data_IF_224093887421
#
_entry.id   IF_224093887421
#
_cell.length_a   1.000
_cell.length_b   1.000
_cell.length_c   1.000
_cell.angle_alpha   90.00
_cell.angle_beta   90.00
_cell.angle_gamma   90.00
#
_symmetry.space_group_name_H-M   'P 1'
#
loop_
_entity.id
_entity.type
_entity.pdbx_description
1 polymer ?
#
# COMPACT_ATOMS: atom_id res chain seq x y z
N UNK A 1 -24.19 9.60 -8.37
CA UNK A 1 -22.97 9.57 -7.31
C UNK A 1 -21.78 9.90 -7.76
N UNK A 2 -21.38 11.09 -7.20
CA UNK A 2 -20.16 11.83 -7.13
C UNK A 2 -19.13 11.08 -6.66
N UNK A 3 -18.67 10.71 -7.98
CA UNK A 3 -17.02 10.26 -7.90
C UNK A 3 -15.93 11.60 -7.41
N UNK A 4 -15.58 11.88 -6.52
CA UNK A 4 -14.62 12.72 -5.73
C UNK A 4 -13.48 13.10 -6.97
N UNK A 5 -13.52 14.31 -7.46
CA UNK A 5 -12.70 14.36 -8.18
C UNK A 5 -11.24 14.53 -7.87
N UNK A 6 -10.40 13.76 -9.22
CA UNK A 6 -9.08 13.73 -8.83
C UNK A 6 -8.71 12.45 -8.11
N UNK A 7 -9.84 11.10 -7.71
CA UNK A 7 -9.39 10.16 -7.14
C UNK A 7 -8.34 8.98 -7.82
N UNK A 8 -8.47 9.33 -8.71
CA UNK A 8 -7.29 8.61 -10.04
C UNK A 8 -6.18 9.97 -9.57
N UNK A 9 -5.70 10.46 -9.86
CA UNK A 9 -4.84 11.11 -9.59
C UNK A 9 -4.00 10.81 -8.39
N UNK A 10 -4.68 10.98 -7.04
CA UNK A 10 -4.73 10.61 -5.80
C UNK A 10 -3.73 9.53 -6.05
N UNK A 11 -4.88 8.44 -6.65
CA UNK A 11 -4.53 6.90 -6.49
C UNK A 11 -2.71 7.00 -7.10
N UNK A 12 -2.80 7.58 -8.48
CA UNK A 12 -1.32 7.29 -9.31
C UNK A 12 -0.40 7.89 -8.33
N UNK A 13 -0.86 9.14 -7.58
CA UNK A 13 0.79 9.73 -6.99
C UNK A 13 0.94 8.97 -5.18
N UNK A 14 0.27 8.26 -4.82
CA UNK A 14 -0.27 7.72 -3.29
C UNK A 14 0.80 6.18 -3.76
N UNK A 15 -0.04 5.17 -5.07
CA UNK A 15 0.63 4.05 -5.05
C UNK A 15 2.36 4.43 -5.40
N UNK A 16 2.23 5.69 -5.98
CA UNK A 16 4.08 5.59 -6.54
C UNK A 16 5.02 6.11 -5.01
N UNK A 17 4.00 6.98 -4.11
CA UNK A 17 4.86 7.07 -3.22
C UNK A 17 4.88 6.12 -2.04
N UNK A 18 4.43 5.17 -1.93
CA UNK A 18 3.73 3.61 -0.80
C UNK A 18 4.70 3.01 -1.61
N UNK A 19 5.06 2.46 -2.71
CA UNK A 19 6.11 1.88 -3.36
C UNK A 19 7.41 2.30 -3.30
N UNK A 20 7.93 3.33 -2.90
CA UNK A 20 8.98 4.22 -2.38
C UNK A 20 9.05 3.96 -1.44
N UNK A 21 8.38 4.24 -0.02
CA UNK A 21 8.30 3.52 1.30
C UNK A 21 8.97 2.29 1.64
N UNK A 22 7.92 1.12 1.05
CA UNK A 22 8.09 0.29 0.91
C UNK A 22 9.20 -0.44 0.46
N UNK A 23 9.85 0.11 -0.85
CA UNK A 23 10.93 -0.70 -1.04
C UNK A 23 12.54 0.06 -0.28
N UNK A 24 12.67 0.85 -0.27
CA UNK A 24 13.85 1.93 0.83
C UNK A 24 13.26 1.76 2.34
N UNK A 25 12.30 1.23 2.81
CA UNK A 25 12.06 0.72 4.09
C UNK A 25 12.20 2.62 5.09
N UNK A 26 11.22 3.19 4.23
CA UNK A 26 11.31 4.61 4.62
C UNK A 26 9.88 5.27 5.24
N UNK A 27 9.18 3.92 5.83
CA UNK A 27 7.88 3.82 6.24
C UNK A 27 8.47 4.68 7.94
N UNK A 28 7.38 5.40 8.53
CA UNK A 28 7.76 5.70 10.00
C UNK A 28 7.10 4.43 11.24
N UNK A 29 6.18 3.84 10.47
CA UNK A 29 5.25 2.80 11.34
C UNK A 29 4.76 1.95 10.05
N UNK A 30 4.63 0.98 10.21
CA UNK A 30 3.74 -0.04 9.52
C UNK A 30 2.47 0.37 9.85
N UNK A 31 2.05 -0.15 11.58
CA UNK A 31 0.72 -0.10 11.61
C UNK A 31 0.22 1.31 11.18
N UNK A 32 0.85 2.57 11.10
CA UNK A 32 0.34 3.75 10.41
C UNK A 32 0.02 3.33 8.48
N UNK A 33 0.62 2.78 7.77
CA UNK A 33 0.81 2.81 6.74
C UNK A 33 -0.63 1.53 6.37
N UNK A 34 -0.80 0.50 6.89
CA UNK A 34 -2.01 -0.47 7.41
C UNK A 34 -3.41 0.53 8.00
N UNK A 35 -2.77 1.25 8.64
CA UNK A 35 -4.22 2.15 8.97
C UNK A 35 -4.92 3.04 8.15
N UNK A 36 -3.81 3.99 7.41
CA UNK A 36 -3.90 4.45 6.30
C UNK A 36 -4.67 4.02 5.01
N UNK A 37 -4.66 2.63 5.06
CA UNK A 37 -4.86 1.65 3.61
C UNK A 37 -6.91 1.29 4.31
N UNK A 38 -6.83 1.44 5.40
CA UNK A 38 -7.78 1.28 5.69
C UNK A 38 -9.11 2.06 5.89
N UNK A 39 -8.79 3.48 5.98
CA UNK A 39 -9.17 4.69 5.85
C UNK A 39 -9.29 4.82 4.40
N UNK A 40 -8.90 4.22 3.60
CA UNK A 40 -8.79 4.41 2.20
C UNK A 40 -9.55 3.59 1.50
N UNK A 41 -9.87 2.15 1.83
CA UNK A 41 -10.96 1.38 1.66
C UNK A 41 -11.98 1.73 2.13
N UNK A 42 -12.28 2.59 3.13
CA UNK A 42 -13.47 2.71 3.82
C UNK A 42 -13.94 3.89 2.85
N UNK A 43 -13.11 5.24 2.47
CA UNK A 43 -13.76 5.94 1.67
C UNK A 43 -13.77 5.95 0.47
N UNK A 44 -12.62 5.20 -0.55
CA UNK A 44 -12.53 5.08 -1.86
C UNK A 44 -13.28 3.37 -1.99
N UNK A 45 -13.37 2.02 -1.24
CA UNK A 45 -13.51 1.74 -1.44
C UNK A 45 -12.57 0.07 -1.48
N UNK A 46 -12.82 -1.17 -1.72
CA UNK A 46 -11.78 -1.78 -1.85
C UNK A 46 -11.15 -1.96 -3.25
N UNK A 47 -11.80 -1.70 -4.36
CA UNK A 47 -10.91 -1.58 -5.46
C UNK A 47 -10.05 -0.60 -6.10
N UNK A 48 -10.36 0.35 -4.61
CA UNK A 48 -8.83 1.70 -5.04
C UNK A 48 -7.91 1.02 -4.22
N UNK A 49 -8.05 0.16 -3.23
CA UNK A 49 -6.89 0.06 -2.65
C UNK A 49 -6.48 -1.45 -3.00
N UNK A 50 -7.03 -2.23 -3.62
CA UNK A 50 -6.65 -3.72 -4.27
C UNK A 50 -5.27 -3.69 -4.65
N UNK A 51 -4.30 -3.15 -5.44
CA UNK A 51 -3.12 -3.14 -5.36
C UNK A 51 -2.06 -2.23 -4.22
N UNK A 52 -2.61 -1.52 -3.41
CA UNK A 52 -1.93 -1.42 -2.43
C UNK A 52 -2.35 -2.58 -1.48
N UNK A 53 -2.72 -2.89 -1.33
CA UNK A 53 -3.07 -4.27 -0.71
C UNK A 53 -2.20 -5.31 -0.83
N UNK A 54 -2.27 -5.49 -2.28
CA UNK A 54 -1.30 -6.61 -2.94
C UNK A 54 0.58 -5.79 -2.52
N UNK A 55 0.37 -4.84 -2.62
CA UNK A 55 1.76 -4.38 -2.61
C UNK A 55 2.88 -4.62 -0.87
N UNK A 56 1.71 -4.83 0.00
CA UNK A 56 2.02 -4.91 1.39
C UNK A 56 2.27 -6.51 1.39
N UNK A 57 1.90 -7.55 0.91
CA UNK A 57 1.79 -8.71 0.87
C UNK A 57 2.92 -9.40 -0.07
N UNK A 58 3.06 -8.43 -1.09
CA UNK A 58 4.62 -8.56 -1.65
C UNK A 58 5.76 -8.43 -0.74
N UNK A 59 5.87 -7.63 0.10
CA UNK A 59 6.97 -6.89 0.53
C UNK A 59 7.07 -8.40 1.99
N UNK A 60 5.64 -8.73 2.68
CA UNK A 60 5.95 -10.10 3.43
C UNK A 60 6.29 -11.10 2.94
N UNK A 61 5.79 -11.65 2.15
CA UNK A 61 6.17 -12.60 1.20
C UNK A 61 7.82 -12.50 0.69
N UNK A 62 8.08 -11.50 0.04
CA UNK A 62 9.64 -11.12 -0.20
C UNK A 62 10.43 -11.03 1.34
N UNK A 63 10.05 -10.84 2.32
CA UNK A 63 11.02 -11.14 3.66
C UNK A 63 10.75 -12.79 3.98
N UNK A 64 9.38 -13.47 3.45
CA UNK A 64 10.09 -15.03 4.60
C UNK A 64 10.25 -15.83 3.60
N UNK A 65 10.63 -15.58 2.25
CA UNK A 65 11.61 -16.29 1.26
C UNK A 65 13.03 -15.47 1.57
N UNK A 66 13.45 -14.60 1.39
CA UNK A 66 14.90 -14.12 1.81
C UNK A 66 15.06 -14.79 3.32
N UNK A 67 14.38 -15.02 4.20
CA UNK A 67 15.00 -15.41 4.94
C UNK A 67 14.98 -16.56 5.26
N UNK A 68 13.84 -17.84 4.64
CA UNK A 68 14.16 -18.97 4.03
C UNK A 68 15.52 -19.30 3.00
N UNK A 69 15.65 -18.72 2.36
CA UNK A 69 17.54 -18.48 1.46
C UNK A 69 18.29 -18.22 2.17
N UNK A 70 18.38 -17.58 3.58
CA UNK A 70 19.42 -17.74 4.60
C UNK A 70 19.20 -18.14 5.73
N UNK A 71 18.53 -19.67 5.59
CA UNK A 71 18.38 -20.99 6.28
C UNK A 71 19.30 -21.73 5.74
#
# INVERSE_FOLDING_TARGET
MYTLQGKDVFEAFYKKDLARRLLVQRSASVDAERSMLTKLKQECGPRFTQNLEGMFKDIDVSKDIMQAYNE
#
